data_IF_149078300466
#
_entry.id   IF_149078300466
#
_cell.length_a   1.000
_cell.length_b   1.000
_cell.length_c   1.000
_cell.angle_alpha   90.00
_cell.angle_beta   90.00
_cell.angle_gamma   90.00
#
_symmetry.space_group_name_H-M   'P 1'
#
loop_
_entity.id
_entity.type
_entity.pdbx_description
1 polymer ?
#
# COMPACT_ATOMS: atom_id res chain seq x y z
N UNK A 1 26.18 -3.98 -10.10
CA UNK A 1 25.10 -4.16 -11.48
C UNK A 1 23.90 -3.08 -10.76
N UNK A 2 23.86 -2.35 -11.77
CA UNK A 2 22.52 -1.14 -11.79
C UNK A 2 21.15 -2.08 -11.29
N UNK A 3 20.55 -1.45 -9.90
CA UNK A 3 19.48 -2.16 -9.61
C UNK A 3 17.93 -2.15 -10.54
N UNK A 4 17.54 -2.89 -11.36
CA UNK A 4 16.29 -2.86 -12.15
C UNK A 4 15.53 -1.84 -12.27
N UNK A 5 15.14 -0.99 -10.92
CA UNK A 5 14.08 0.22 -10.98
C UNK A 5 15.37 1.41 -10.28
N UNK A 6 16.38 1.36 -10.87
CA UNK A 6 17.26 2.44 -10.55
C UNK A 6 16.76 3.75 -10.47
N UNK A 7 16.52 4.21 -11.63
CA UNK A 7 15.95 4.83 -12.42
C UNK A 7 14.63 5.57 -11.91
N UNK A 8 13.60 4.48 -11.23
CA UNK A 8 12.42 4.99 -11.20
C UNK A 8 12.00 5.92 -9.67
N UNK A 9 11.13 6.70 -9.74
CA UNK A 9 10.48 7.38 -8.42
C UNK A 9 9.29 6.85 -8.61
N UNK A 10 8.88 6.14 -7.05
CA UNK A 10 7.79 5.89 -7.04
C UNK A 10 6.84 6.83 -6.01
N UNK A 11 5.43 7.30 -5.88
CA UNK A 11 5.16 7.76 -4.93
C UNK A 11 3.75 7.13 -4.08
N UNK A 12 4.02 6.68 -2.74
CA UNK A 12 2.74 6.12 -2.29
C UNK A 12 1.80 6.93 -1.03
N UNK A 13 0.72 6.42 -1.45
CA UNK A 13 -0.29 6.92 -0.64
C UNK A 13 -0.91 6.42 0.56
N UNK A 14 -0.26 5.46 0.79
CA UNK A 14 -0.89 4.67 1.87
C UNK A 14 -1.01 4.00 3.02
N UNK A 15 -1.65 3.05 3.44
CA UNK A 15 -1.51 3.01 5.29
C UNK A 15 -1.24 1.49 5.35
N UNK A 16 -1.30 1.07 6.65
CA UNK A 16 -1.23 -0.60 6.88
C UNK A 16 -0.48 -1.08 6.20
N UNK A 17 -0.60 -2.54 5.87
CA UNK A 17 0.22 -3.48 5.01
C UNK A 17 0.23 -3.77 3.41
N UNK A 18 -1.12 -3.94 2.97
CA UNK A 18 -0.78 -4.34 1.65
C UNK A 18 -0.23 -3.68 0.45
N UNK A 19 -0.49 -2.36 0.16
CA UNK A 19 -0.27 -1.62 -0.53
C UNK A 19 1.16 -1.08 0.06
N UNK A 20 1.82 -0.83 1.21
CA UNK A 20 3.04 -1.30 1.65
C UNK A 20 3.96 -1.78 0.92
N UNK A 21 3.58 -2.78 1.44
CA UNK A 21 4.33 -4.65 1.11
C UNK A 21 4.95 -4.14 -0.35
N UNK A 22 4.07 -3.98 -1.62
CA UNK A 22 4.60 -3.91 -2.81
C UNK A 22 5.33 -2.23 -2.91
N UNK A 23 5.26 -1.36 -2.33
CA UNK A 23 6.27 -0.27 -2.14
C UNK A 23 7.78 -0.46 -1.85
N UNK A 24 7.88 -1.50 -0.43
CA UNK A 24 8.79 -1.96 0.13
C UNK A 24 9.48 -3.37 -0.95
N UNK A 25 9.14 -3.77 -1.63
CA UNK A 25 9.32 -4.71 -2.93
C UNK A 25 9.86 -3.95 -4.05
N UNK A 26 9.43 -2.36 -4.42
CA UNK A 26 9.99 -1.72 -5.14
C UNK A 26 11.05 -1.09 -4.96
N UNK A 27 11.09 -1.03 -3.41
CA UNK A 27 12.85 -0.17 -3.36
C UNK A 27 13.65 -1.21 -3.16
N UNK A 28 13.11 -2.87 -2.70
CA UNK A 28 14.34 -3.85 -3.12
C UNK A 28 14.51 -3.85 -4.31
N UNK A 29 14.01 -3.38 -5.20
CA UNK A 29 14.25 -3.51 -7.12
C UNK A 29 15.02 -2.13 -7.24
N UNK A 30 14.84 -1.32 -6.09
CA UNK A 30 16.06 -0.54 -6.41
C UNK A 30 15.46 0.94 -6.58
N UNK A 31 14.25 1.04 -6.75
CA UNK A 31 13.09 2.50 -6.75
C UNK A 31 13.46 3.16 -5.56
N UNK A 32 13.37 4.62 -6.04
CA UNK A 32 13.27 5.54 -4.88
C UNK A 32 12.07 5.95 -4.45
N UNK A 33 11.40 5.02 -3.52
CA UNK A 33 10.12 4.79 -2.80
C UNK A 33 9.94 6.49 -1.76
N UNK A 34 9.10 7.08 -2.17
CA UNK A 34 8.74 8.37 -1.23
C UNK A 34 7.32 7.84 -0.52
N UNK A 35 7.04 7.64 0.57
CA UNK A 35 5.57 7.48 1.30
C UNK A 35 5.67 8.68 2.04
N UNK A 36 4.11 9.27 1.39
CA UNK A 36 3.34 10.17 1.45
C UNK A 36 2.62 9.94 3.10
N UNK A 37 3.10 10.42 3.61
CA UNK A 37 1.98 10.16 5.48
C UNK A 37 1.05 11.37 6.10
N UNK A 38 0.08 11.29 6.54
CA UNK A 38 -0.76 11.80 7.27
C UNK A 38 0.61 12.87 8.13
N UNK A 39 -0.30 13.88 8.99
CA UNK A 39 0.29 14.39 9.93
C UNK A 39 0.85 13.26 11.26
N UNK A 40 -0.12 12.79 11.37
CA UNK A 40 -0.47 11.83 12.29
C UNK A 40 0.52 10.33 12.26
N UNK A 41 0.98 10.29 10.82
CA UNK A 41 1.86 9.25 10.52
C UNK A 41 0.99 8.06 10.17
N UNK A 42 1.42 6.86 9.58
CA UNK A 42 1.06 5.17 9.35
C UNK A 42 0.15 4.82 10.28
N UNK A 43 -0.95 3.93 10.53
CA UNK A 43 -1.71 3.99 11.80
C UNK A 43 -0.98 2.48 12.01
N UNK A 44 0.33 2.15 11.59
CA UNK A 44 1.28 0.79 11.45
C UNK A 44 2.48 1.49 12.23
N UNK A 45 2.31 2.46 12.37
CA UNK A 45 3.49 2.88 13.32
C UNK A 45 3.07 3.15 15.06
N UNK A 46 3.99 2.36 15.48
CA UNK A 46 3.84 1.72 17.10
C UNK A 46 2.68 0.76 17.23
N UNK A 47 2.71 -0.15 16.45
CA UNK A 47 1.99 -1.27 16.27
C UNK A 47 2.60 -2.36 17.14
N UNK A 48 3.93 -2.24 16.56
CA UNK A 48 4.50 -3.62 17.09
C UNK A 48 5.18 -2.94 18.65
N UNK A 49 3.88 -3.34 19.62
CA UNK A 49 4.15 -2.96 21.14
C UNK A 49 5.36 -4.58 21.55
N UNK A 50 6.39 -4.91 22.30
CA UNK A 50 7.33 -6.09 22.72
C UNK A 50 5.85 -6.66 23.62
N UNK A 51 5.82 -8.04 23.98
CA UNK A 51 5.00 -8.51 24.46
C UNK A 51 5.96 -8.11 25.88
N UNK A 52 5.40 -7.55 26.68
CA UNK A 52 5.74 -7.83 28.21
C UNK A 52 6.55 -9.09 28.83
N UNK A 53 8.02 -9.32 28.75
CA UNK A 53 8.62 -10.04 29.34
C UNK A 53 9.23 -11.31 28.46
N UNK A 54 8.94 -10.96 26.99
CA UNK A 54 9.56 -11.77 25.52
C UNK A 54 11.52 -11.05 26.18
N UNK A 55 12.32 -11.86 26.03
CA UNK A 55 13.48 -11.64 25.48
C UNK A 55 14.05 -10.68 24.16
N UNK A 56 13.09 -10.52 23.45
CA UNK A 56 13.50 -9.20 22.54
C UNK A 56 12.71 -7.99 23.13
N UNK A 57 12.22 -7.54 24.09
CA UNK A 57 12.10 -6.29 25.25
C UNK A 57 12.76 -5.47 24.86
N UNK A 58 14.32 -6.31 25.46
CA UNK A 58 15.39 -4.97 25.97
C UNK A 58 16.50 -4.88 24.31
N UNK A 59 16.48 -5.87 23.58
CA UNK A 59 17.32 -5.65 22.12
C UNK A 59 16.13 -4.86 21.15
N UNK A 60 14.39 -4.67 21.02
CA UNK A 60 14.05 -4.16 20.05
C UNK A 60 13.19 -3.52 20.84
N UNK A 61 13.01 -2.73 21.35
CA UNK A 61 12.11 -2.16 22.56
C UNK A 61 11.67 -0.94 21.80
N UNK A 62 12.81 -0.27 21.07
CA UNK A 62 12.16 1.23 19.94
C UNK A 62 12.25 0.88 18.56
N UNK A 63 12.61 -0.17 18.39
CA UNK A 63 12.74 -0.91 16.86
C UNK A 63 10.51 -1.40 16.70
N UNK A 64 10.22 -0.55 15.64
CA UNK A 64 8.93 -0.78 14.84
C UNK A 64 9.03 -2.07 13.88
N UNK A 65 9.15 -3.40 14.01
CA UNK A 65 9.42 -4.52 13.06
C UNK A 65 8.22 -4.65 12.06
N UNK A 66 7.28 -4.27 12.84
CA UNK A 66 6.28 -4.51 12.10
C UNK A 66 5.96 -3.33 10.48
N UNK A 67 5.66 -2.40 11.53
CA UNK A 67 5.96 -0.89 10.59
C UNK A 67 7.58 -1.02 9.40
N UNK A 68 8.76 -1.47 9.92
CA UNK A 68 9.93 -1.72 8.99
C UNK A 68 9.29 -2.54 7.68
N UNK A 69 8.61 -3.95 7.72
CA UNK A 69 9.13 -5.26 7.17
C UNK A 69 8.18 -4.37 5.84
N UNK A 70 7.14 -3.59 5.86
CA UNK A 70 6.30 -2.79 4.81
C UNK A 70 6.54 -1.54 4.43
N UNK A 71 7.64 -0.63 4.65
CA UNK A 71 7.93 0.42 4.65
C UNK A 71 9.82 0.27 4.35
N UNK A 72 10.64 -0.61 4.56
CA UNK A 72 12.05 -1.00 4.80
C UNK A 72 12.44 -0.17 3.21
N UNK A 73 13.79 0.56 3.01
CA UNK A 73 14.80 1.37 2.24
C UNK A 73 13.62 2.73 1.21
N UNK A 74 12.21 3.32 2.19
CA UNK A 74 11.57 3.95 1.36
C UNK A 74 11.85 5.69 2.38
N UNK A 75 11.63 6.48 1.84
CA UNK A 75 11.96 8.03 2.45
C UNK A 75 10.50 8.48 2.86
N UNK A 76 10.38 9.27 3.70
CA UNK A 76 8.83 9.24 4.24
C UNK A 76 8.93 10.95 4.49
N UNK A 77 7.57 11.88 4.19
CA UNK A 77 7.31 12.63 4.31
C UNK A 77 5.74 12.86 4.99
N UNK A 78 5.57 13.66 6.12
CA UNK A 78 4.19 14.27 6.34
C UNK A 78 3.67 14.96 5.54
N UNK A 79 2.32 15.16 5.17
CA UNK A 79 1.84 15.83 3.82
C UNK A 79 0.09 16.01 5.09
N UNK A 80 -0.23 17.17 5.57
CA UNK A 80 -2.00 17.54 5.31
C UNK A 80 -2.67 17.20 3.76
N UNK A 81 -3.09 16.37 3.97
CA UNK A 81 -3.77 16.02 2.57
C UNK A 81 -5.43 16.89 2.58
N UNK A 82 -5.68 17.26 3.73
CA UNK A 82 -7.03 17.64 3.99
C UNK A 82 -7.05 19.24 3.42
N UNK A 83 -5.63 19.61 3.75
CA UNK A 83 -5.36 20.98 3.10
C UNK A 83 -5.49 21.02 1.84
N UNK A 84 -5.53 22.12 1.00
CA UNK A 84 -5.36 22.35 -0.49
C UNK A 84 -4.19 22.33 -0.79
N UNK A 85 -2.88 23.11 -0.25
CA UNK A 85 -1.97 23.21 -0.12
C UNK A 85 -0.80 21.52 -0.08
N UNK A 86 -1.70 21.07 0.54
CA UNK A 86 -0.78 19.36 1.04
C UNK A 86 -1.26 18.44 -0.73
N UNK A 87 -3.01 18.69 -0.50
CA UNK A 87 -2.93 18.05 -1.84
C UNK A 87 -2.05 18.68 -3.17
N UNK A 88 -2.00 19.71 -3.37
CA UNK A 88 -1.37 20.58 -4.76
C UNK A 88 0.24 20.17 -4.55
N UNK A 89 0.60 19.96 -3.30
CA UNK A 89 1.78 19.49 -3.23
C UNK A 89 2.42 18.20 -3.80
N UNK A 90 1.21 17.14 -3.25
CA UNK A 90 1.24 15.77 -4.23
C UNK A 90 1.13 15.76 -5.74
N UNK A 91 -0.01 17.09 -6.04
CA UNK A 91 0.40 16.65 -7.14
C UNK A 91 1.39 17.35 -8.20
N UNK A 92 2.27 18.26 -7.59
CA UNK A 92 3.33 18.30 -7.83
C UNK A 92 4.79 17.84 -8.30
N UNK A 93 4.74 16.47 -7.22
CA UNK A 93 5.22 15.69 -6.79
C UNK A 93 5.07 14.37 -7.56
N UNK A 94 3.70 14.35 -8.58
CA UNK A 94 3.43 13.35 -9.17
C UNK A 94 3.91 13.32 -10.50
N UNK A 95 3.94 15.02 -11.14
CA UNK A 95 4.36 15.28 -12.13
C UNK A 95 5.87 15.04 -12.47
N UNK A 96 7.16 14.26 -11.54
CA UNK A 96 8.45 13.88 -11.38
C UNK A 96 8.04 12.62 -11.33
N UNK A 97 7.02 11.61 -10.78
CA UNK A 97 6.98 10.48 -10.43
C UNK A 97 6.82 9.96 -11.98
N UNK A 98 7.19 8.46 -11.69
CA UNK A 98 6.84 7.24 -12.71
C UNK A 98 6.04 6.63 -12.28
N UNK A 99 5.41 6.65 -10.77
CA UNK A 99 4.46 5.63 -10.16
C UNK A 99 3.93 6.15 -9.16
N UNK A 100 2.56 6.34 -9.51
CA UNK A 100 1.56 7.05 -8.18
C UNK A 100 0.70 5.80 -7.78
N UNK A 101 0.98 5.40 -6.47
CA UNK A 101 0.25 4.43 -5.86
C UNK A 101 -0.57 4.71 -4.59
N UNK A 102 -1.59 3.83 -4.47
CA UNK A 102 -2.58 4.06 -2.95
C UNK A 102 -3.25 2.93 -2.57
N UNK A 103 -3.88 3.45 -1.69
CA UNK A 103 -5.18 2.23 -0.88
C UNK A 103 -6.28 3.38 -0.50
N UNK A 104 -6.09 4.61 -1.08
CA UNK A 104 -7.13 5.39 -0.62
C UNK A 104 -8.36 5.41 -1.49
N UNK A 105 -9.88 4.69 -1.00
CA UNK A 105 -10.91 4.60 -1.78
C UNK A 105 -11.22 5.61 -2.79
N UNK A 106 -11.62 5.84 -3.97
CA UNK A 106 -12.13 6.57 -4.91
C UNK A 106 -12.42 7.89 -4.47
N UNK A 107 -13.73 8.07 -3.96
CA UNK A 107 -14.18 9.34 -3.51
C UNK A 107 -13.10 10.05 -2.50
N UNK A 108 -12.23 9.30 -1.82
CA UNK A 108 -11.12 10.17 -1.45
C UNK A 108 -10.12 10.56 -2.36
N UNK A 109 -9.94 9.86 -3.54
CA UNK A 109 -8.58 9.82 -4.50
C UNK A 109 -8.69 11.22 -5.38
N UNK A 110 -10.48 10.97 -5.75
CA UNK A 110 -11.13 12.61 -6.43
C UNK A 110 -11.71 13.73 -5.48
N UNK A 111 -11.37 13.46 -4.25
CA UNK A 111 -11.53 14.65 -2.96
C UNK A 111 -10.38 15.69 -3.03
N UNK A 112 -9.15 14.82 -3.48
CA UNK A 112 -7.97 15.52 -2.99
C UNK A 112 -7.27 15.49 -4.29
N UNK A 113 -7.69 15.59 -5.87
CA UNK A 113 -7.47 15.37 -6.88
C UNK A 113 -6.47 14.50 -7.15
N UNK A 114 -6.41 13.25 -6.89
CA UNK A 114 -5.20 12.06 -6.67
C UNK A 114 -5.48 11.22 -7.58
N UNK A 115 -7.05 11.18 -7.94
CA UNK A 115 -7.44 10.46 -9.28
C UNK A 115 -6.91 10.18 -9.96
N UNK A 116 -7.13 9.37 -11.28
CA UNK A 116 -6.77 8.66 -12.29
C UNK A 116 -6.25 10.29 -13.16
N UNK A 117 -7.71 10.42 -13.55
CA UNK A 117 -7.83 11.96 -14.94
C UNK A 117 -7.77 13.15 -14.36
N UNK A 118 -7.34 13.25 -13.06
CA UNK A 118 -6.70 14.08 -12.61
C UNK A 118 -5.11 14.80 -12.67
N UNK A 119 -4.49 13.26 -12.27
CA UNK A 119 -3.26 12.25 -12.50
C UNK A 119 -2.26 12.75 -13.69
N UNK A 120 -3.23 11.95 -14.53
CA UNK A 120 -2.53 12.23 -16.11
C UNK A 120 -2.95 13.19 -16.99
N UNK A 121 -3.81 14.26 -16.59
CA UNK A 121 -3.48 15.50 -16.80
C UNK A 121 -2.40 16.68 -16.91
N UNK A 122 -1.57 16.01 -15.58
CA UNK A 122 -0.60 16.43 -15.36
C UNK A 122 0.51 15.59 -15.41
N UNK A 123 0.68 14.50 -15.51
CA UNK A 123 1.34 13.59 -16.37
C UNK A 123 1.38 12.14 -16.86
N UNK A 124 0.63 12.23 -18.27
CA UNK A 124 0.43 11.38 -18.59
C UNK A 124 1.29 9.86 -19.14
N UNK A 125 2.43 9.97 -18.31
CA UNK A 125 3.23 8.75 -18.43
C UNK A 125 3.11 8.19 -17.34
N UNK A 126 2.32 8.94 -16.34
CA UNK A 126 2.08 8.09 -14.54
C UNK A 126 1.46 6.92 -14.67
N UNK A 127 2.22 5.46 -14.04
CA UNK A 127 1.43 4.29 -13.75
C UNK A 127 0.69 4.98 -12.43
N UNK A 128 -0.32 4.69 -12.59
CA UNK A 128 -1.58 4.96 -11.36
C UNK A 128 -2.00 3.35 -11.02
N UNK A 129 -1.52 3.48 -9.67
CA UNK A 129 -2.44 2.22 -9.10
C UNK A 129 -2.78 2.21 -8.19
N UNK A 130 -4.16 1.32 -7.87
CA UNK A 130 -4.96 1.62 -6.71
C UNK A 130 -4.95 0.59 -6.28
N UNK A 131 -5.12 -0.06 -4.82
CA UNK A 131 -4.92 -1.16 -4.13
C UNK A 131 -6.40 -0.58 -3.08
N UNK A 132 -7.44 -1.31 -3.32
CA UNK A 132 -8.87 -1.68 -2.47
C UNK A 132 -9.38 -2.48 -2.09
N UNK A 133 -10.03 -3.07 -1.31
CA UNK A 133 -10.16 -4.15 -0.49
C UNK A 133 -11.88 -4.93 -1.66
N UNK A 134 -12.37 -3.93 -2.56
CA UNK A 134 -13.46 -4.91 -3.26
C UNK A 134 -13.66 -3.96 -4.80
N UNK A 135 -12.21 -3.75 -5.36
CA UNK A 135 -12.18 -2.79 -6.39
C UNK A 135 -12.52 -1.52 -6.85
N UNK A 136 -12.27 -0.58 -7.70
CA UNK A 136 -12.75 0.59 -7.93
C UNK A 136 -14.03 1.18 -8.77
N UNK A 137 -14.77 -0.29 -8.63
CA UNK A 137 -16.19 -0.82 -9.49
C UNK A 137 -16.87 -1.42 -9.14
N UNK A 138 -18.22 -1.27 -9.38
CA UNK A 138 -19.59 -1.80 -8.36
C UNK A 138 -20.18 -1.70 -7.59
N UNK A 139 -20.66 -2.83 -7.18
CA UNK A 139 -21.46 -2.58 -5.49
C UNK A 139 -20.98 -1.81 -4.28
N UNK A 140 -19.75 -3.03 -3.98
CA UNK A 140 -19.07 -2.89 -3.05
C UNK A 140 -17.52 -2.14 -3.25
N UNK A 141 -17.56 -1.22 -4.35
CA UNK A 141 -16.41 -0.40 -4.33
C UNK A 141 -16.20 0.85 -3.48
N UNK A 142 -16.91 1.00 -2.60
CA UNK A 142 -17.11 2.27 -1.54
C UNK A 142 -16.93 1.64 0.21
N UNK A 143 -16.77 0.27 -0.08
CA UNK A 143 -16.50 -0.26 1.09
C UNK A 143 -14.84 -0.22 1.67
N UNK A 144 -14.65 0.08 3.00
CA UNK A 144 -12.88 -0.53 3.17
C UNK A 144 -12.96 -1.93 3.34
N UNK A 145 -11.93 -2.46 3.31
CA UNK A 145 -11.40 -3.59 3.13
C UNK A 145 -10.14 -4.18 3.65
N UNK A 146 -10.27 -5.32 4.67
CA UNK A 146 -8.78 -5.41 5.28
C UNK A 146 -8.49 -7.20 4.69
N UNK A 147 -7.52 -7.92 4.55
CA UNK A 147 -7.35 -9.12 4.72
C UNK A 147 -7.96 -9.93 4.85
N UNK A 148 -8.78 -10.14 6.09
CA UNK A 148 -9.75 -11.20 6.49
C UNK A 148 -11.19 -10.86 6.74
N UNK A 149 -11.33 -9.54 5.83
CA UNK A 149 -12.41 -9.42 5.30
C UNK A 149 -12.70 -9.19 3.84
N UNK A 150 -11.77 -9.00 2.82
CA UNK A 150 -11.55 -8.86 1.33
C UNK A 150 -10.77 -10.20 0.88
N UNK A 151 -9.83 -10.48 1.42
CA UNK A 151 -9.17 -11.59 0.78
C UNK A 151 -9.55 -12.69 1.35
N UNK A 152 -9.65 -13.47 2.76
CA UNK A 152 -10.03 -14.53 2.77
C UNK A 152 -11.65 -14.33 3.09
N UNK A 153 -12.87 -13.50 3.53
CA UNK A 153 -13.82 -13.73 3.40
C UNK A 153 -14.59 -13.51 2.13
N UNK A 154 -14.31 -12.26 1.76
CA UNK A 154 -15.18 -12.07 0.02
C UNK A 154 -14.66 -13.34 -1.10
N UNK A 155 -13.62 -13.55 -1.12
CA UNK A 155 -13.25 -14.87 -2.00
C UNK A 155 -13.33 -16.32 -1.62
N UNK A 156 -14.43 -16.49 -0.05
CA UNK A 156 -14.33 -17.68 0.24
C UNK A 156 -13.15 -18.48 0.93
N UNK A 157 -12.07 -18.10 0.34
CA UNK A 157 -11.02 -18.71 1.32
C UNK A 157 -11.10 -19.65 2.44
N UNK A 158 -11.41 -18.45 3.48
CA UNK A 158 -11.72 -19.04 4.70
C UNK A 158 -13.15 -20.24 4.83
N UNK A 159 -14.23 -20.20 4.04
CA UNK A 159 -15.09 -22.06 3.37
C UNK A 159 -14.00 -22.95 3.13
N UNK A 160 -13.44 -22.83 2.55
CA UNK A 160 -12.78 -23.62 1.63
C UNK A 160 -11.51 -24.32 2.53
N UNK A 161 -11.60 -23.68 3.90
CA UNK A 161 -10.27 -23.52 4.63
C UNK A 161 -11.42 -24.45 6.30
N UNK A 162 -12.34 -24.66 6.19
CA UNK A 162 -13.05 -25.06 7.13
C UNK A 162 -13.10 -26.91 7.08
N UNK A 163 -12.71 -27.44 7.98
CA UNK A 163 -13.24 -28.99 8.23
C UNK A 163 -14.47 -29.25 8.75
N UNK A 164 -15.00 -30.00 7.12
CA UNK A 164 -16.46 -30.80 7.20
C UNK A 164 -17.50 -29.53 7.71
N UNK A 165 -18.65 -29.64 7.48
CA UNK A 165 -19.60 -29.05 7.10
C UNK A 165 -20.34 -28.00 8.22
N UNK A 166 -19.93 -28.43 9.24
CA UNK A 166 -20.22 -28.02 10.94
C UNK A 166 -18.72 -27.46 11.62
N UNK A 167 -17.73 -27.04 10.76
CA UNK A 167 -16.12 -27.30 10.80
C UNK A 167 -16.06 -26.10 11.59
N UNK A 168 -15.43 -25.25 12.52
CA UNK A 168 -15.04 -23.92 12.77
C UNK A 168 -13.77 -23.65 11.50
N UNK A 169 -14.59 -22.58 11.12
CA UNK A 169 -13.20 -21.77 9.92
C UNK A 169 -12.19 -21.58 11.16
N UNK A 170 -11.07 -21.98 10.37
CA UNK A 170 -9.27 -21.48 10.86
C UNK A 170 -9.11 -20.23 11.58
N UNK A 171 -8.45 -20.06 11.76
CA UNK A 171 -7.87 -18.19 11.64
C UNK A 171 -6.92 -17.88 11.22
N UNK A 172 -7.41 -17.45 10.24
CA UNK A 172 -6.07 -16.79 9.02
C UNK A 172 -4.96 -16.60 9.72
N UNK A 173 -3.43 -16.28 9.50
CA UNK A 173 -2.56 -15.32 9.54
C UNK A 173 -2.60 -13.86 9.41
N UNK A 174 -2.58 -12.94 10.15
CA UNK A 174 -2.75 -11.79 9.93
C UNK A 174 -2.00 -11.31 8.44
N UNK A 175 -1.93 -10.22 7.22
CA UNK A 175 -1.24 -10.38 6.79
C UNK A 175 -0.34 -11.01 5.79
N UNK A 176 -1.23 -12.44 5.81
CA UNK A 176 -1.16 -13.35 4.89
C UNK A 176 -1.64 -12.89 3.07
N UNK A 177 -2.72 -12.58 3.17
CA UNK A 177 -3.57 -11.57 1.92
C UNK A 177 -3.02 -10.60 1.75
N UNK A 178 -2.68 -9.40 2.75
CA UNK A 178 -2.54 -8.46 2.26
C UNK A 178 -0.43 -8.66 1.65
N UNK A 179 0.35 -9.33 2.06
CA UNK A 179 1.30 -9.42 1.54
C UNK A 179 0.77 -10.15 -0.04
N UNK A 180 0.36 -11.27 -0.25
CA UNK A 180 0.02 -11.77 -1.26
C UNK A 180 -0.54 -10.59 -2.63
N UNK A 181 -1.08 -9.85 -1.83
CA UNK A 181 -1.90 -8.50 -2.51
C UNK A 181 -0.57 -7.82 -3.38
N UNK A 182 -0.33 -7.19 -2.11
CA UNK A 182 1.10 -6.55 -2.23
C UNK A 182 1.99 -6.77 -3.76
N UNK A 183 2.23 -7.78 -3.08
CA UNK A 183 2.47 -9.18 -4.47
C UNK A 183 2.70 -8.72 -6.09
N UNK A 184 1.39 -9.33 -5.82
CA UNK A 184 0.05 -9.41 -7.15
C UNK A 184 0.67 -7.96 -7.62
N UNK A 185 0.30 -6.79 -6.70
CA UNK A 185 0.38 -5.50 -7.26
C UNK A 185 1.79 -4.87 -7.80
N UNK A 186 2.49 -5.47 -7.30
CA UNK A 186 4.44 -4.69 -8.05
C UNK A 186 4.20 -6.16 -9.16
N UNK A 187 3.26 -7.20 -9.88
CA UNK A 187 3.47 -7.76 -10.62
C UNK A 187 2.61 -6.95 -11.83
N UNK A 188 1.22 -5.93 -11.38
CA UNK A 188 0.45 -5.26 -12.03
C UNK A 188 1.38 -3.67 -12.34
N UNK A 189 2.13 -3.56 -11.60
CA UNK A 189 3.00 -2.04 -11.96
C UNK A 189 4.55 -2.69 -12.82
N UNK A 190 4.70 -3.94 -12.40
CA UNK A 190 5.69 -3.57 -13.43
C UNK A 190 5.50 -4.05 -14.98
N UNK A 191 4.51 -4.36 -15.31
CA UNK A 191 3.42 -4.21 -16.28
C UNK A 191 3.16 -3.45 -17.06
N UNK A 192 2.50 -2.22 -16.46
CA UNK A 192 2.00 -0.98 -16.73
C UNK A 192 3.21 -0.14 -17.02
N UNK A 193 4.26 -0.52 -15.77
CA UNK A 193 5.12 0.42 -16.14
C UNK A 193 6.34 -0.06 -17.29
N UNK A 194 6.28 -1.19 -17.86
CA UNK A 194 6.84 -1.76 -19.76
C UNK A 194 5.56 -1.15 -20.22
N UNK A 195 4.56 -1.16 -19.82
CA UNK A 195 3.69 -0.76 -21.44
C UNK A 195 3.67 1.05 -21.43
N UNK A 196 4.11 1.67 -20.35
CA UNK A 196 4.47 3.22 -20.20
C UNK A 196 5.47 3.86 -21.21
N UNK A 197 6.67 2.57 -21.24
CA UNK A 197 8.09 2.83 -21.82
C UNK A 197 7.78 2.67 -23.49
N UNK A 198 6.56 2.61 -24.22
CA UNK A 198 6.39 1.55 -25.37
C UNK A 198 5.90 2.72 -26.14
#
# INVERSE_FOLDING_TARGET
MAAPLDDIVVLEIDNWMAAPSAGAVLADMGARVIKIEPISGDPMRGMSRPVKGDRFDEAFKDYDFQFDVDNRGKESIAVALDQPEGAELVRQLAQKADIFMCNLLTKRQAKFGLDPDSLFKVNPKLVHATLTGYGTSGPDAWRPGYDVTAFFGRSGLYDSMREGDEGLVPMARPAQGDHTTGLAMVGAILGALRLAEK
#
